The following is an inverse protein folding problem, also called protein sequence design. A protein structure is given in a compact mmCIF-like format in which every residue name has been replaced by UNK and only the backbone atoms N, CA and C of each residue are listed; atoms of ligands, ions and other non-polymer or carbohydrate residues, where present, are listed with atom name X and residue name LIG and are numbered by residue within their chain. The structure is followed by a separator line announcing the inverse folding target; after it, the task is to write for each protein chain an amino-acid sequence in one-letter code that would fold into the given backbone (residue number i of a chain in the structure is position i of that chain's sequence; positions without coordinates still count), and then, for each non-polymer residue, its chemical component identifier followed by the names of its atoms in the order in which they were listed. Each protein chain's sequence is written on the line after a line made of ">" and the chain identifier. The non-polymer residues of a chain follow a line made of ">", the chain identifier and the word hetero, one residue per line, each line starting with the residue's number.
data_IF_069714670588
#
_entry.id   IF_069714670588
#
_cell.length_a   1.000
_cell.length_b   1.000
_cell.length_c   1.000
_cell.angle_alpha   90.00
_cell.angle_beta   90.00
_cell.angle_gamma   90.00
#
_symmetry.space_group_name_H-M   'P 1'
#
loop_
_entity.id
_entity.type
_entity.pdbx_description
1 polymer ?
#
# COMPACT_ATOMS: atom_id res chain seq x y z
N UNK A 1 27.82 16.28 -65.24
CA UNK A 1 27.32 14.92 -64.25
C UNK A 1 28.47 14.84 -63.01
N UNK A 2 27.58 15.51 -61.76
CA UNK A 2 28.38 15.50 -60.91
C UNK A 2 27.57 14.85 -59.49
N UNK A 3 28.63 13.67 -59.50
CA UNK A 3 27.89 12.80 -58.66
C UNK A 3 28.75 12.67 -57.06
N UNK A 4 28.24 13.87 -56.23
CA UNK A 4 28.73 14.10 -54.79
C UNK A 4 28.07 13.30 -53.86
N UNK A 5 28.66 11.99 -54.00
CA UNK A 5 28.49 11.28 -52.33
C UNK A 5 29.30 11.66 -51.52
N UNK A 6 28.20 12.64 -50.55
CA UNK A 6 28.83 12.58 -49.36
C UNK A 6 28.80 11.18 -48.28
N UNK A 7 29.88 11.08 -48.30
CA UNK A 7 30.42 10.31 -47.30
C UNK A 7 30.25 10.86 -45.97
N UNK A 8 28.92 10.44 -45.21
CA UNK A 8 28.61 11.19 -43.87
C UNK A 8 29.67 10.45 -43.13
N UNK A 9 30.20 11.74 -42.33
CA UNK A 9 31.59 11.14 -40.94
C UNK A 9 31.24 10.28 -40.30
N UNK A 10 32.24 9.57 -39.67
CA UNK A 10 31.80 8.06 -38.60
C UNK A 10 31.06 8.45 -37.55
N UNK A 11 31.20 10.26 -36.78
CA UNK A 11 30.89 10.57 -35.77
C UNK A 11 29.22 10.94 -35.78
N UNK A 12 29.14 11.18 -37.27
CA UNK A 12 27.47 11.83 -37.48
C UNK A 12 26.90 10.67 -37.42
N UNK A 13 27.25 9.35 -37.91
CA UNK A 13 26.59 8.08 -37.65
C UNK A 13 26.40 7.34 -36.12
N UNK A 14 27.56 7.78 -35.36
CA UNK A 14 27.60 7.05 -34.08
C UNK A 14 26.61 7.82 -33.28
N UNK A 15 26.16 9.15 -33.76
CA UNK A 15 25.01 10.04 -33.18
C UNK A 15 23.69 10.03 -33.51
N UNK A 16 23.37 9.59 -34.83
CA UNK A 16 22.65 9.00 -35.15
C UNK A 16 22.04 7.42 -34.57
N UNK A 17 22.98 6.81 -34.62
CA UNK A 17 22.35 5.32 -33.70
C UNK A 17 22.04 5.77 -32.50
N UNK A 18 22.58 6.76 -31.57
CA UNK A 18 22.60 6.65 -30.10
C UNK A 18 21.54 7.53 -30.17
N UNK A 19 21.17 8.76 -31.12
CA UNK A 19 19.64 9.07 -30.57
C UNK A 19 18.97 8.55 -31.24
N UNK A 20 18.82 7.29 -31.86
CA UNK A 20 17.51 6.18 -32.38
C UNK A 20 17.23 5.27 -31.34
N UNK A 21 18.35 4.92 -30.56
CA UNK A 21 18.43 3.89 -29.06
C UNK A 21 17.79 4.71 -28.38
N UNK A 22 17.89 6.06 -28.10
CA UNK A 22 17.06 6.69 -27.38
C UNK A 22 16.06 7.05 -27.61
N UNK A 23 15.78 7.24 -28.49
CA UNK A 23 13.86 7.06 -29.28
C UNK A 23 13.49 6.18 -28.84
N UNK A 24 13.92 4.83 -29.01
CA UNK A 24 13.27 3.94 -28.91
C UNK A 24 13.20 3.44 -27.03
N UNK A 25 14.07 3.50 -26.49
CA UNK A 25 14.18 3.52 -25.26
C UNK A 25 12.98 4.02 -24.73
N UNK A 26 12.68 5.45 -25.05
CA UNK A 26 11.84 6.82 -24.18
C UNK A 26 10.17 6.02 -25.18
N UNK A 27 9.85 5.60 -25.62
CA UNK A 27 9.14 4.78 -26.99
C UNK A 27 8.31 3.67 -25.98
N UNK A 28 9.39 2.84 -25.74
CA UNK A 28 9.42 1.31 -24.88
C UNK A 28 8.62 1.85 -23.58
N UNK A 29 9.41 2.85 -23.10
CA UNK A 29 8.56 3.06 -21.59
C UNK A 29 7.60 3.75 -21.43
N UNK A 30 6.90 4.22 -22.54
CA UNK A 30 5.66 5.09 -22.38
C UNK A 30 4.82 4.45 -23.01
N UNK A 31 5.12 3.07 -23.68
CA UNK A 31 4.37 2.04 -23.94
C UNK A 31 4.09 1.34 -22.63
N UNK A 32 5.40 0.88 -22.11
CA UNK A 32 4.72 0.20 -20.31
C UNK A 32 4.03 0.99 -19.26
N UNK A 33 4.13 2.29 -19.30
CA UNK A 33 3.59 3.13 -18.68
C UNK A 33 2.25 3.19 -18.90
N UNK A 34 1.77 3.07 -20.09
CA UNK A 34 0.19 3.05 -20.57
C UNK A 34 -0.38 1.84 -20.63
N UNK A 35 0.70 0.53 -20.53
CA UNK A 35 -0.72 -0.87 -20.11
C UNK A 35 -0.45 -0.30 -18.83
N UNK A 36 0.46 -0.59 -18.32
CA UNK A 36 -0.06 -0.64 -16.30
C UNK A 36 -1.18 0.56 -16.21
N UNK A 37 -1.17 1.75 -16.85
CA UNK A 37 -2.68 2.28 -16.52
C UNK A 37 -4.03 1.88 -17.23
N UNK A 38 -3.69 1.10 -17.73
CA UNK A 38 -4.78 0.09 -19.01
C UNK A 38 -5.60 -1.18 -18.05
N UNK A 39 -4.88 -1.55 -16.92
CA UNK A 39 -4.62 -2.78 -16.51
C UNK A 39 -5.48 -2.23 -15.07
N UNK A 40 -5.05 -1.21 -14.63
CA UNK A 40 -5.99 -0.37 -13.39
C UNK A 40 -7.52 -0.64 -13.48
N UNK A 41 -7.73 -0.31 -14.61
CA UNK A 41 -9.55 0.12 -14.81
C UNK A 41 -10.13 -0.61 -15.38
N UNK A 42 -9.11 -1.96 -15.14
CA UNK A 42 -10.22 -3.73 -15.43
C UNK A 42 -10.20 -4.05 -13.76
N UNK A 43 -9.70 -3.59 -12.79
CA UNK A 43 -10.41 -3.84 -11.50
C UNK A 43 -11.24 -3.53 -10.93
N UNK A 44 -12.83 -4.36 -11.12
CA UNK A 44 -13.59 -3.09 -10.50
C UNK A 44 -13.58 -2.94 -9.05
N UNK A 45 -14.06 -1.69 -9.33
CA UNK A 45 -13.82 -1.04 -7.61
C UNK A 45 -14.30 -2.03 -6.72
N UNK A 46 -14.03 -2.39 -5.58
CA UNK A 46 -14.69 -3.04 -4.45
C UNK A 46 -16.09 -2.43 -4.02
N UNK A 47 -16.90 -3.00 -4.17
CA UNK A 47 -18.33 -2.08 -3.51
C UNK A 47 -17.83 -1.96 -2.38
N UNK A 48 -18.30 -0.66 -2.24
CA UNK A 48 -18.22 0.15 -1.22
C UNK A 48 -19.00 -0.50 0.11
N UNK A 49 -18.16 -0.80 1.24
CA UNK A 49 -18.93 -1.27 2.59
C UNK A 49 -18.65 -0.43 3.69
N UNK A 50 -20.31 0.14 4.04
CA UNK A 50 -20.21 1.23 4.77
C UNK A 50 -20.09 0.73 6.03
N UNK A 51 -20.06 -0.47 6.53
CA UNK A 51 -19.49 -0.95 7.82
C UNK A 51 -18.18 -1.81 7.92
N UNK A 52 -17.71 -1.60 6.81
CA UNK A 52 -16.13 -1.91 6.66
C UNK A 52 -15.13 -1.24 6.90
N UNK A 53 -13.76 -1.20 6.30
CA UNK A 53 -12.39 -0.11 6.42
C UNK A 53 -13.08 0.56 5.32
N UNK A 54 -13.05 1.72 5.64
CA UNK A 54 -13.09 3.29 5.00
C UNK A 54 -12.01 3.82 4.21
N UNK A 55 -11.23 3.48 5.24
CA UNK A 55 -9.78 4.27 4.94
C UNK A 55 -8.64 3.68 5.62
N UNK A 56 -7.44 3.63 4.97
CA UNK A 56 -6.08 3.12 5.77
C UNK A 56 -4.94 4.48 5.19
N UNK A 57 -4.50 5.09 6.68
CA UNK A 57 -3.42 5.83 6.23
C UNK A 57 -1.78 5.33 7.23
N UNK A 58 -1.12 5.10 6.45
CA UNK A 58 0.19 5.19 7.14
C UNK A 58 1.01 6.33 7.49
N UNK A 59 1.38 7.04 8.64
CA UNK A 59 2.15 8.09 8.74
C UNK A 59 3.21 8.03 8.17
N UNK A 60 4.03 8.74 7.31
CA UNK A 60 4.96 8.86 6.65
C UNK A 60 6.39 9.20 7.58
N UNK A 61 5.86 10.30 8.89
CA UNK A 61 6.91 9.85 10.12
C UNK A 61 6.83 9.27 11.38
N UNK A 62 6.14 8.71 11.56
CA UNK A 62 5.77 7.62 12.80
C UNK A 62 5.70 6.14 12.20
N UNK A 63 5.91 5.31 13.04
CA UNK A 63 5.93 4.04 12.63
C UNK A 63 4.35 3.58 13.11
N UNK A 64 3.39 4.34 12.64
CA UNK A 64 1.84 3.61 12.85
C UNK A 64 1.33 3.88 11.41
N UNK A 65 -0.06 3.27 11.54
CA UNK A 65 -0.77 2.78 10.78
C UNK A 65 -2.68 2.91 10.89
N UNK A 66 -2.96 4.23 10.38
CA UNK A 66 -4.70 4.22 10.60
C UNK A 66 -5.01 3.64 10.25
N UNK A 67 -6.41 3.08 11.07
CA UNK A 67 -7.94 2.30 9.89
C UNK A 67 -9.15 2.64 10.34
N UNK A 68 -9.28 3.84 9.57
CA UNK A 68 -11.34 4.41 9.86
C UNK A 68 -12.20 3.37 9.55
N UNK A 69 -12.74 2.86 10.39
CA UNK A 69 -14.03 2.21 10.41
C UNK A 69 -15.55 2.51 9.91
N UNK A 70 -16.09 1.97 9.52
CA UNK A 70 -17.58 2.28 9.24
C UNK A 70 -18.08 2.50 10.73
N UNK A 71 -17.96 1.26 10.92
CA UNK A 71 -18.83 0.81 12.40
C UNK A 71 -18.10 0.63 13.30
N UNK A 72 -18.44 1.14 14.48
CA UNK A 72 -17.68 1.50 16.02
C UNK A 72 -17.48 0.12 16.81
N UNK A 73 -16.29 -0.19 17.23
CA UNK A 73 -15.44 -1.19 17.65
C UNK A 73 -15.27 -1.26 19.38
N UNK A 74 -15.96 0.14 20.08
CA UNK A 74 -15.67 -0.01 21.27
C UNK A 74 -16.54 1.32 21.38
N UNK A 75 -16.62 1.52 22.74
CA UNK A 75 -17.18 3.08 23.38
C UNK A 75 -16.60 4.12 23.69
N UNK A 76 -15.13 3.30 24.01
CA UNK A 76 -14.18 4.34 24.32
C UNK A 76 -13.05 4.38 23.79
N UNK A 77 -11.75 5.19 23.84
CA UNK A 77 -10.48 4.46 23.35
C UNK A 77 -9.82 4.02 24.43
N UNK A 78 -9.45 2.92 23.96
CA UNK A 78 -7.79 1.74 25.09
C UNK A 78 -6.90 1.54 23.76
N UNK A 79 -6.12 1.53 24.91
CA UNK A 79 -4.21 1.60 24.46
C UNK A 79 -3.67 0.20 24.98
N UNK A 80 -3.31 -0.01 24.10
CA UNK A 80 -2.36 -1.76 24.66
C UNK A 80 -0.82 -1.89 23.88
N UNK A 81 -0.12 -1.77 25.03
CA UNK A 81 1.23 -1.97 24.55
C UNK A 81 2.06 -3.35 24.90
N UNK A 82 1.27 -4.18 25.29
CA UNK A 82 1.39 -5.70 25.14
C UNK A 82 0.38 -6.66 25.00
N UNK A 83 0.73 -7.76 24.99
CA UNK A 83 -0.42 -8.82 24.94
C UNK A 83 -0.58 -9.08 26.56
N UNK A 84 -0.19 -8.65 27.43
CA UNK A 84 -0.42 -8.91 28.77
C UNK A 84 -1.59 -7.75 29.52
N UNK A 85 -1.80 -6.72 28.50
CA UNK A 85 -2.55 -5.78 28.34
C UNK A 85 -3.72 -5.90 28.38
N UNK A 86 -3.81 -7.03 27.33
CA UNK A 86 -5.51 -7.26 27.01
C UNK A 86 -6.15 -7.98 27.76
N UNK A 87 -7.57 -7.52 28.02
CA UNK A 87 -8.05 -7.98 29.17
C UNK A 87 -8.76 -9.49 28.84
N UNK A 88 -9.05 -10.12 29.74
CA UNK A 88 -9.91 -11.56 29.21
C UNK A 88 -10.98 -11.56 28.39
N UNK A 89 -11.59 -10.24 28.39
CA UNK A 89 -12.70 -10.44 27.76
C UNK A 89 -12.40 -9.78 26.08
N UNK A 90 -11.59 -9.69 25.43
CA UNK A 90 -10.83 -9.22 24.40
C UNK A 90 -11.94 -10.44 23.63
N UNK A 91 -12.59 -10.27 22.68
CA UNK A 91 -13.24 -11.06 21.18
C UNK A 91 -12.15 -11.58 20.48
N UNK A 92 -10.95 -11.27 20.95
CA UNK A 92 -10.07 -11.85 20.15
C UNK A 92 -9.43 -10.62 18.95
N UNK A 93 -10.03 -10.01 18.91
CA UNK A 93 -9.72 -8.93 17.85
C UNK A 93 -7.51 -7.82 17.97
N UNK A 94 -7.97 -7.51 19.34
CA UNK A 94 -6.54 -6.96 19.96
C UNK A 94 -5.37 -8.01 19.73
N UNK A 95 -5.40 -9.06 20.14
CA UNK A 95 -5.50 -10.23 20.46
C UNK A 95 -4.57 -10.41 18.87
N UNK A 96 -5.71 -10.95 18.09
CA UNK A 96 -5.26 -11.05 16.66
C UNK A 96 -4.17 -10.20 16.08
N UNK A 97 -4.37 -9.01 16.42
CA UNK A 97 -3.77 -7.54 15.78
C UNK A 97 -2.22 -7.61 16.40
N UNK A 98 -1.96 -8.09 17.92
CA UNK A 98 -1.01 -8.10 17.90
C UNK A 98 0.06 -9.56 17.99
N UNK A 99 -0.69 -10.67 17.29
CA UNK A 99 -0.23 -11.65 16.75
C UNK A 99 0.58 -11.84 15.11
N UNK A 100 0.81 -9.93 14.51
CA UNK A 100 0.92 -10.08 13.64
C UNK A 100 2.58 -9.72 13.71
N UNK A 101 3.38 -10.56 13.31
CA UNK A 101 4.72 -9.82 13.47
C UNK A 101 5.63 -8.45 13.31
N UNK A 102 5.64 -7.52 14.04
CA UNK A 102 6.05 -6.51 14.30
C UNK A 102 5.23 -5.55 14.80
N UNK A 103 4.08 -5.84 15.06
CA UNK A 103 3.20 -5.12 15.89
C UNK A 103 3.38 -4.48 17.52
N UNK A 104 3.90 -4.32 17.95
CA UNK A 104 4.37 -3.49 19.16
C UNK A 104 3.39 -2.56 20.27
N UNK A 105 2.23 -1.37 19.20
CA UNK A 105 1.45 -0.88 20.06
C UNK A 105 -0.29 -1.47 19.32
N UNK A 106 -1.24 -1.21 19.98
CA UNK A 106 -2.47 -1.52 19.62
C UNK A 106 -3.67 -0.55 19.87
N UNK A 107 -3.73 0.87 19.56
CA UNK A 107 -4.84 1.59 20.10
C UNK A 107 -6.13 1.06 19.71
N UNK A 108 -7.44 1.02 19.80
CA UNK A 108 -8.64 0.78 19.38
C UNK A 108 -9.63 2.06 20.19
N UNK A 109 -9.98 2.94 19.33
CA UNK A 109 -11.23 3.89 19.24
C UNK A 109 -12.12 3.86 18.90
N UNK A 110 -13.17 3.90 19.27
CA UNK A 110 -14.56 4.04 18.41
C UNK A 110 -14.72 3.38 16.88
N UNK A 111 -14.70 4.10 15.73
CA UNK A 111 -14.12 4.10 14.39
C UNK A 111 -12.91 4.04 14.12
N UNK A 112 -11.74 3.98 14.94
CA UNK A 112 -10.05 3.85 15.11
C UNK A 112 -9.35 2.97 15.16
N UNK A 113 -8.66 2.26 14.40
CA UNK A 113 -7.80 1.48 15.37
C UNK A 113 -6.14 2.02 14.03
N UNK A 114 -5.31 2.33 15.40
CA UNK A 114 -4.26 2.37 15.35
C UNK A 114 -2.87 1.21 15.36
N UNK A 115 -1.98 0.75 14.54
CA UNK A 115 -1.00 -0.18 14.65
C UNK A 115 0.22 1.13 14.88
N UNK A 116 1.23 0.50 15.37
CA UNK A 116 2.07 0.82 15.29
C UNK A 116 3.44 -0.20 15.45
N UNK A 117 4.05 -0.08 14.47
CA UNK A 117 5.31 -1.35 14.53
C UNK A 117 6.51 -1.33 15.09
N UNK A 118 7.43 -2.24 15.24
CA UNK A 118 8.94 -1.75 15.64
C UNK A 118 9.38 -1.28 14.30
N UNK A 119 10.72 -0.55 14.84
CA UNK A 119 11.51 -0.06 13.48
C UNK A 119 11.84 -0.93 12.64
N UNK A 120 11.98 -1.98 12.68
CA UNK A 120 12.29 -3.25 12.11
C UNK A 120 11.51 -3.50 10.87
N UNK A 121 10.36 -3.51 11.22
CA UNK A 121 8.85 -4.17 10.49
C UNK A 121 9.11 -3.21 9.70
N UNK A 122 7.67 -3.69 8.64
CA UNK A 122 7.63 -3.17 7.06
C UNK A 122 6.06 -3.29 7.34
N UNK A 123 5.53 -2.01 6.79
CA UNK A 123 3.98 -1.94 6.41
C UNK A 123 3.56 -3.28 5.73
N UNK A 124 4.41 -3.23 4.47
CA UNK A 124 4.04 -4.22 3.55
C UNK A 124 3.12 -5.65 3.71
N UNK A 125 3.81 -6.12 4.96
CA UNK A 125 3.75 -7.27 5.61
C UNK A 125 2.42 -7.06 6.99
N UNK A 126 2.56 -6.25 7.58
CA UNK A 126 1.78 -5.87 8.68
C UNK A 126 -0.21 -5.68 7.99
N UNK A 127 0.44 -4.23 6.88
CA UNK A 127 -1.16 -3.68 6.49
C UNK A 127 -2.04 -4.96 5.78
N UNK A 128 -1.86 -5.81 5.15
CA UNK A 128 -2.87 -6.98 4.51
C UNK A 128 -3.17 -7.83 5.92
N UNK A 129 -2.49 -8.41 6.71
CA UNK A 129 -2.76 -9.11 7.55
C UNK A 129 -3.63 -8.36 8.81
N UNK A 130 -3.10 -6.87 8.92
CA UNK A 130 -4.36 -6.40 9.70
C UNK A 130 -5.61 -6.20 9.43
N UNK A 131 -5.71 -5.84 7.92
CA UNK A 131 -7.05 -5.42 7.11
C UNK A 131 -8.21 -6.79 7.32
N UNK A 132 -7.03 -7.98 7.02
CA UNK A 132 -7.41 -9.43 7.10
C UNK A 132 -8.72 -9.64 8.92
N UNK A 133 -7.93 -9.31 9.81
CA UNK A 133 -8.45 -9.41 11.15
C UNK A 133 -9.69 -8.38 10.94
N UNK A 134 -9.48 -7.06 10.73
CA UNK A 134 -10.42 -6.11 10.93
C UNK A 134 -11.71 -6.52 10.15
N UNK A 135 -11.40 -6.98 8.89
CA UNK A 135 -12.90 -7.10 8.16
C UNK A 135 -13.32 -8.66 8.56
N UNK A 136 -12.59 -9.62 9.17
CA UNK A 136 -13.28 -10.96 9.67
C UNK A 136 -13.68 -10.89 10.76
N UNK A 137 -13.27 -9.59 11.84
CA UNK A 137 -13.92 -9.10 13.25
C UNK A 137 -15.48 -8.36 12.96
N UNK A 138 -15.37 -7.17 12.01
CA UNK A 138 -17.00 -6.56 11.07
C UNK A 138 -17.67 -7.12 10.28
N UNK A 139 -17.74 -8.19 9.87
CA UNK A 139 -18.18 -9.40 9.79
C UNK A 139 -19.24 -10.29 10.76
N UNK A 140 -18.08 -10.39 11.59
CA UNK A 140 -18.51 -11.71 12.55
C UNK A 140 -19.60 -10.46 13.74
N UNK A 141 -19.56 -9.56 13.81
CA UNK A 141 -20.70 -8.53 14.48
C UNK A 141 -21.64 -7.65 13.63
N UNK A 142 -22.18 -8.33 12.82
CA UNK A 142 -23.29 -7.71 11.96
C UNK A 142 -24.44 -8.75 12.17
#
# INVERSE_FOLDING_TARGET
>A
MYNGRRRLKKYEIKNLVFFLCFILALGGFGAFVFQSYKDRDKVPPKPFDPNGILNEFVSPTADSCYFYLGTALSESTSKYHSRQDIPATDDGLVKGLFDIPGVVEVVVDQKLVVLQKSPKAHWEAIRPAARDILTAHLHMHK
#
